data_IF_986377008108
#
_entry.id   IF_986377008108
#
_cell.length_a   1.000
_cell.length_b   1.000
_cell.length_c   1.000
_cell.angle_alpha   90.00
_cell.angle_beta   90.00
_cell.angle_gamma   90.00
#
_symmetry.space_group_name_H-M   'P 1'
#
loop_
_entity.id
_entity.type
_entity.pdbx_description
1 polymer ?
#
# COMPACT_ATOMS: atom_id res chain seq x y z
N UNK A 1 5.27 -8.51 -17.21
CA UNK A 1 6.24 -7.10 -17.67
C UNK A 1 5.64 -5.92 -18.47
N UNK A 2 5.61 -5.08 -18.55
CA UNK A 2 5.04 -3.80 -18.80
C UNK A 2 6.20 -2.84 -19.24
N UNK A 3 6.34 -2.76 -20.69
CA UNK A 3 7.52 -1.90 -21.59
C UNK A 3 6.94 -1.17 -22.18
N UNK A 4 5.32 -0.70 -22.41
CA UNK A 4 4.96 0.69 -23.17
C UNK A 4 4.05 1.38 -22.27
N UNK A 5 2.60 1.61 -22.01
CA UNK A 5 1.97 2.40 -21.42
C UNK A 5 0.79 1.37 -21.27
N UNK A 6 0.28 1.23 -20.53
CA UNK A 6 -0.62 0.52 -20.42
C UNK A 6 -1.70 0.85 -18.80
N UNK A 7 -3.01 1.05 -19.26
CA UNK A 7 -4.14 1.62 -18.71
C UNK A 7 -5.36 0.27 -18.30
N UNK A 8 -5.31 0.35 -16.92
CA UNK A 8 -6.38 -1.05 -16.40
C UNK A 8 -7.63 -0.38 -15.98
N UNK A 9 -8.60 -0.04 -16.37
CA UNK A 9 -9.66 0.88 -15.22
C UNK A 9 -10.46 -0.07 -13.90
N UNK A 10 -9.77 -1.54 -14.31
CA UNK A 10 -10.29 -2.53 -13.33
C UNK A 10 -9.69 -2.91 -12.32
N UNK A 11 -9.90 -3.60 -11.41
CA UNK A 11 -9.31 -3.93 -10.21
C UNK A 11 -8.20 -4.82 -10.97
N UNK A 12 -6.82 -4.69 -10.66
CA UNK A 12 -6.30 -6.16 -10.85
C UNK A 12 -6.06 -6.94 -9.66
N UNK A 13 -6.91 -8.18 -9.67
CA UNK A 13 -6.68 -9.12 -8.68
C UNK A 13 -5.89 -9.92 -8.57
N UNK A 14 -5.00 -10.53 -7.72
CA UNK A 14 -3.72 -11.02 -7.60
C UNK A 14 -3.99 -12.30 -6.73
N UNK A 15 -3.60 -13.61 -7.44
CA UNK A 15 -3.84 -14.69 -6.96
C UNK A 15 -2.51 -15.26 -7.46
N UNK A 16 -1.97 -16.38 -5.89
CA UNK A 16 -0.42 -16.72 -5.97
C UNK A 16 0.55 -15.72 -6.03
N UNK A 17 2.24 -16.01 -6.37
CA UNK A 17 2.87 -15.15 -6.50
C UNK A 17 3.27 -15.04 -7.91
N UNK A 18 3.00 -13.43 -8.08
CA UNK A 18 3.07 -12.64 -9.10
C UNK A 18 3.83 -11.46 -9.29
N UNK A 19 4.81 -11.31 -10.50
CA UNK A 19 5.71 -10.24 -10.76
C UNK A 19 5.93 -9.62 -11.65
N UNK A 20 5.70 -8.41 -11.35
CA UNK A 20 5.43 -7.35 -12.27
C UNK A 20 6.68 -6.53 -11.84
N UNK A 21 7.10 -6.96 -13.75
CA UNK A 21 9.09 -6.58 -14.62
C UNK A 21 8.23 -4.85 -14.89
N UNK A 22 8.50 -3.54 -14.35
CA UNK A 22 8.52 -2.03 -14.97
C UNK A 22 9.97 -2.05 -15.51
N UNK A 23 9.54 -2.09 -16.84
CA UNK A 23 10.59 -1.69 -17.88
C UNK A 23 11.12 0.03 -17.91
N UNK A 24 12.46 0.32 -18.30
CA UNK A 24 12.42 1.77 -18.20
C UNK A 24 11.84 2.36 -18.85
N UNK A 25 11.06 3.83 -18.64
CA UNK A 25 10.16 4.62 -18.61
C UNK A 25 8.84 4.22 -19.46
N UNK A 26 8.32 2.76 -19.29
CA UNK A 26 7.12 2.00 -19.35
C UNK A 26 5.74 2.38 -18.18
N UNK A 27 4.74 2.55 -18.14
CA UNK A 27 3.79 3.12 -17.34
C UNK A 27 2.94 2.17 -17.73
N UNK A 28 2.43 1.49 -16.09
CA UNK A 28 1.54 0.58 -15.81
C UNK A 28 0.61 1.79 -14.91
N UNK A 29 -1.05 1.92 -15.39
CA UNK A 29 -2.08 2.33 -14.82
C UNK A 29 -3.05 1.77 -14.37
N UNK A 30 -3.82 1.68 -12.98
CA UNK A 30 -4.61 1.12 -12.48
C UNK A 30 -5.43 1.42 -11.71
N UNK A 31 -7.14 0.93 -11.59
CA UNK A 31 -7.65 0.90 -10.68
C UNK A 31 -7.17 0.64 -9.32
N UNK A 32 -6.80 -0.44 -8.79
CA UNK A 32 -5.97 -0.89 -7.88
C UNK A 32 -5.31 -2.07 -7.81
N UNK A 33 -4.91 -2.37 -7.30
CA UNK A 33 -4.18 -4.02 -6.99
C UNK A 33 -4.89 -4.49 -5.58
N UNK A 34 -5.55 -5.76 -5.52
CA UNK A 34 -5.94 -6.38 -4.35
C UNK A 34 -5.21 -7.81 -4.52
N UNK A 35 -4.40 -7.50 -3.26
CA UNK A 35 -3.59 -8.70 -2.56
C UNK A 35 -4.32 -9.08 -1.49
N UNK A 36 -4.87 -10.17 -1.35
CA UNK A 36 -5.19 -10.77 -0.01
C UNK A 36 -4.67 -11.95 0.32
N UNK A 37 -4.54 -12.19 1.54
CA UNK A 37 -4.05 -13.29 2.46
C UNK A 37 -3.49 -14.10 1.65
N UNK A 38 -2.29 -15.10 2.25
CA UNK A 38 -1.39 -15.97 1.25
C UNK A 38 -0.98 -15.74 0.24
N UNK A 39 -1.87 -14.12 -0.63
CA UNK A 39 -0.84 -13.62 -1.87
C UNK A 39 0.17 -13.08 -1.53
N UNK A 40 0.93 -12.75 -2.99
CA UNK A 40 2.21 -11.94 -3.18
C UNK A 40 2.04 -10.99 -4.54
N UNK A 41 2.72 -10.08 -4.53
CA UNK A 41 2.93 -8.84 -5.44
C UNK A 41 4.13 -8.83 -5.24
N UNK A 42 4.96 -9.09 -6.68
CA UNK A 42 6.21 -8.41 -5.97
C UNK A 42 6.75 -6.93 -7.75
N UNK A 43 6.94 -6.40 -6.97
CA UNK A 43 7.39 -4.85 -8.02
C UNK A 43 8.56 -5.05 -8.22
N UNK A 44 9.56 -4.76 -9.76
CA UNK A 44 10.84 -4.86 -9.83
C UNK A 44 10.73 -3.56 -10.97
N UNK A 45 11.89 -2.55 -11.03
CA UNK A 45 12.23 -1.91 -11.91
C UNK A 45 13.52 -2.34 -12.52
N UNK A 46 13.53 -1.78 -13.75
CA UNK A 46 14.85 -1.90 -14.62
C UNK A 46 15.78 -0.73 -13.38
N UNK A 47 17.41 -1.35 -14.07
CA UNK A 47 18.49 -0.63 -13.68
C UNK A 47 18.19 0.91 -13.56
N UNK A 48 17.50 1.91 -14.70
CA UNK A 48 17.14 3.40 -14.83
C UNK A 48 16.15 3.72 -13.86
N UNK A 49 15.24 2.51 -13.07
CA UNK A 49 14.55 2.86 -11.99
C UNK A 49 13.70 3.82 -12.55
N UNK A 50 13.00 3.95 -13.56
CA UNK A 50 12.29 5.13 -14.34
C UNK A 50 10.69 4.25 -14.71
N UNK A 51 10.65 2.84 -14.75
CA UNK A 51 9.31 2.34 -15.07
C UNK A 51 8.35 2.77 -14.04
N UNK A 52 7.66 2.74 -13.92
CA UNK A 52 6.31 3.25 -13.09
C UNK A 52 5.34 2.31 -13.16
N UNK A 53 4.77 2.68 -11.37
CA UNK A 53 3.05 1.70 -11.65
C UNK A 53 2.42 2.60 -10.66
N UNK A 54 0.58 2.93 -11.32
CA UNK A 54 0.62 4.19 -10.42
C UNK A 54 -1.05 3.21 -10.28
N UNK A 55 -1.76 3.29 -9.18
CA UNK A 55 -3.32 2.97 -9.14
C UNK A 55 -3.61 4.09 -8.36
N UNK A 56 -4.56 4.34 -8.90
CA UNK A 56 -5.85 5.25 -8.73
C UNK A 56 -7.28 5.21 -9.06
N UNK A 57 -7.42 5.33 -7.59
CA UNK A 57 -9.02 5.47 -7.47
C UNK A 57 -10.05 4.23 -7.45
N UNK A 58 -10.16 3.23 -6.57
CA UNK A 58 -11.13 1.82 -6.69
C UNK A 58 -12.50 1.86 -6.21
N UNK A 59 -12.47 2.05 -5.12
CA UNK A 59 -13.83 2.44 -4.38
C UNK A 59 -13.51 3.09 -2.91
N UNK A 60 -14.44 3.92 -2.75
CA UNK A 60 -13.99 4.46 -1.24
C UNK A 60 -13.35 3.89 0.00
N UNK A 61 -13.61 2.49 0.41
CA UNK A 61 -13.17 1.77 1.60
C UNK A 61 -11.55 1.15 0.76
N UNK A 62 -11.21 1.32 -0.54
CA UNK A 62 -10.48 0.16 -0.91
C UNK A 62 -8.94 0.70 -1.15
N UNK A 63 -7.63 -0.14 -0.87
CA UNK A 63 -7.05 0.29 -1.24
C UNK A 63 -6.02 0.63 -2.56
N UNK A 64 -5.10 1.32 -2.53
CA UNK A 64 -4.47 1.51 -4.26
C UNK A 64 -3.71 0.21 -4.18
N UNK A 65 -2.74 -0.65 -2.90
CA UNK A 65 -2.11 -2.06 -3.49
C UNK A 65 -2.37 -2.41 -2.12
N UNK A 66 -3.30 -3.56 -1.63
CA UNK A 66 -3.58 -3.62 -0.63
C UNK A 66 -4.60 -4.69 -0.91
N UNK A 67 -5.18 -5.16 0.37
CA UNK A 67 -6.00 -6.13 0.76
C UNK A 67 -7.40 -5.92 0.23
N UNK A 68 -8.08 -6.74 0.10
CA UNK A 68 -9.74 -6.82 -0.43
C UNK A 68 -10.76 -6.54 0.38
N UNK A 69 -12.10 -5.77 0.04
CA UNK A 69 -12.88 -5.58 1.64
C UNK A 69 -13.17 -6.76 2.26
N UNK A 70 -13.35 -6.72 3.52
CA UNK A 70 -13.21 -8.24 4.72
C UNK A 70 -12.32 -8.97 4.30
N UNK A 71 -10.88 -9.01 3.90
CA UNK A 71 -9.97 -10.14 4.25
C UNK A 71 -8.67 -8.94 4.98
N UNK A 72 -7.99 -9.71 5.19
CA UNK A 72 -6.31 -9.51 5.26
C UNK A 72 -5.41 -9.37 3.97
N UNK A 73 -4.84 -8.57 4.39
CA UNK A 73 -3.53 -8.12 2.80
C UNK A 73 -2.63 -9.13 3.06
N UNK A 74 -2.20 -9.17 2.15
CA UNK A 74 -1.15 -10.16 1.44
C UNK A 74 0.11 -9.79 1.88
N UNK A 75 1.20 -10.20 0.90
CA UNK A 75 2.35 -9.75 0.85
C UNK A 75 2.98 -8.73 -0.39
N UNK A 76 3.15 -7.91 -0.43
CA UNK A 76 3.22 -6.74 -1.24
C UNK A 76 5.29 -6.53 -1.25
N UNK A 77 5.58 -6.89 -2.09
CA UNK A 77 7.58 -6.73 -2.13
C UNK A 77 7.84 -5.82 -3.09
N UNK A 78 8.47 -4.50 -2.81
CA UNK A 78 8.57 -3.36 -4.10
C UNK A 78 10.09 -3.13 -3.79
N UNK A 79 10.78 -3.77 -5.17
CA UNK A 79 12.20 -3.79 -5.28
C UNK A 79 12.74 -2.74 -6.09
N UNK A 80 12.05 -1.61 -6.76
CA UNK A 80 12.30 -0.89 -7.70
C UNK A 80 11.14 -0.34 -8.12
N UNK A 81 11.39 0.94 -9.51
CA UNK A 81 10.48 1.22 -10.10
C UNK A 81 9.87 2.88 -9.30
N UNK A 82 9.19 3.32 -10.07
CA UNK A 82 8.11 4.77 -9.03
C UNK A 82 6.90 3.71 -9.08
N UNK A 83 6.78 3.80 -7.48
CA UNK A 83 5.07 3.37 -7.31
C UNK A 83 4.69 4.31 -6.87
N UNK A 84 3.25 4.54 -7.18
CA UNK A 84 2.37 5.67 -6.54
C UNK A 84 1.12 4.83 -6.36
N UNK A 85 0.71 5.00 -5.09
CA UNK A 85 -0.26 3.83 -4.80
C UNK A 85 -1.53 5.25 -3.71
N UNK A 86 -2.31 5.39 -4.39
CA UNK A 86 -3.28 6.21 -3.98
C UNK A 86 -4.91 5.57 -4.13
N UNK A 87 -4.98 5.59 -3.00
CA UNK A 87 -6.39 5.11 -2.34
C UNK A 87 -7.77 5.44 -3.07
N UNK A 88 -8.89 5.17 -2.08
CA UNK A 88 -10.45 5.80 -2.02
C UNK A 88 -10.25 6.88 -0.82
N UNK A 89 -11.25 6.56 -0.14
CA UNK A 89 -11.51 7.61 1.01
C UNK A 89 -11.23 7.15 2.17
N UNK A 90 -11.87 6.26 2.69
CA UNK A 90 -11.14 5.90 3.65
C UNK A 90 -10.01 4.56 3.85
N UNK A 91 -9.51 3.46 2.69
CA UNK A 91 -8.42 2.89 2.31
C UNK A 91 -7.15 3.30 2.41
N UNK A 92 -6.36 2.73 2.80
CA UNK A 92 -4.87 3.20 3.02
C UNK A 92 -4.16 2.92 1.47
N UNK A 93 -3.35 4.01 1.22
CA UNK A 93 -2.33 3.63 0.51
C UNK A 93 -1.75 2.41 -0.08
N UNK A 94 -0.96 2.00 0.70
CA UNK A 94 -0.78 0.65 0.73
C UNK A 94 -0.78 -0.47 1.77
N UNK A 95 -1.42 -1.37 1.77
CA UNK A 95 -2.29 -2.34 2.85
C UNK A 95 -3.44 -2.81 2.98
N UNK A 96 -4.23 -2.04 4.01
CA UNK A 96 -5.12 -2.61 4.77
C UNK A 96 -6.69 -1.82 3.56
N UNK A 97 -8.01 -2.37 3.64
CA UNK A 97 -9.35 -1.78 2.89
C UNK A 97 -9.91 -0.98 4.26
N UNK A 98 -10.87 -0.33 4.24
CA UNK A 98 -11.21 0.25 5.48
C UNK A 98 -11.93 -0.76 6.45
N UNK A 99 -11.85 -0.56 7.76
CA UNK A 99 -13.06 -1.42 8.51
C UNK A 99 -12.30 -2.93 8.59
N UNK A 100 -11.14 -3.45 8.19
CA UNK A 100 -11.39 -4.61 7.79
C UNK A 100 -9.74 -5.21 8.36
N UNK A 101 -9.47 -6.51 7.99
CA UNK A 101 -8.08 -7.00 8.58
C UNK A 101 -6.60 -6.37 9.21
N UNK A 102 -5.97 -7.35 8.97
CA UNK A 102 -4.38 -7.09 9.23
C UNK A 102 -3.97 -6.31 8.27
N UNK A 103 -3.56 -4.91 7.84
CA UNK A 103 -3.04 -4.65 6.22
C UNK A 103 -1.99 -5.40 5.71
N UNK A 104 -1.53 -6.63 5.89
CA UNK A 104 -0.91 -7.16 5.43
C UNK A 104 0.81 -7.14 5.76
N UNK A 105 1.59 -7.57 5.19
CA UNK A 105 2.91 -7.42 5.16
C UNK A 105 3.64 -6.65 3.62
N UNK A 106 4.25 -5.49 4.05
CA UNK A 106 4.83 -4.29 2.85
C UNK A 106 6.29 -4.22 3.05
N UNK A 107 6.81 -4.80 1.86
CA UNK A 107 8.19 -4.48 2.39
C UNK A 107 9.02 -4.19 1.13
N UNK A 108 9.41 -2.89 1.47
CA UNK A 108 10.32 -2.11 0.41
C UNK A 108 11.90 -1.85 0.58
N UNK A 109 12.36 -2.70 -0.97
CA UNK A 109 14.14 -2.47 -0.83
C UNK A 109 14.49 -1.42 -1.57
N UNK A 110 13.36 -1.01 -2.63
CA UNK A 110 14.34 0.35 -3.49
C UNK A 110 13.22 0.61 -3.97
N UNK A 111 14.19 1.52 -5.24
CA UNK A 111 12.20 2.77 -5.86
C UNK A 111 11.95 3.60 -5.16
N UNK A 112 11.30 4.20 -5.72
CA UNK A 112 11.00 6.09 -5.12
C UNK A 112 8.94 5.34 -5.06
N UNK A 113 8.72 5.59 -3.41
CA UNK A 113 7.73 4.54 -3.51
C UNK A 113 6.62 6.12 -2.74
N UNK A 114 5.51 6.31 -3.11
CA UNK A 114 4.61 7.71 -2.75
C UNK A 114 3.07 6.55 -2.45
N UNK A 115 3.26 6.61 -0.77
CA UNK A 115 1.44 6.02 -0.61
C UNK A 115 0.73 7.03 0.49
N UNK A 116 -0.58 7.18 -0.07
CA UNK A 116 -1.19 8.01 0.53
C UNK A 116 -2.41 8.09 0.95
N UNK A 117 -2.70 7.61 2.02
CA UNK A 117 -3.88 8.02 2.98
C UNK A 117 -4.97 6.56 2.88
N UNK A 118 -6.64 7.27 3.44
CA UNK A 118 -7.33 8.11 4.18
C UNK A 118 -7.11 9.26 3.71
N UNK A 119 -8.45 9.78 2.85
CA UNK A 119 -8.52 11.48 4.03
C UNK A 119 -9.75 11.00 5.25
N UNK A 120 -10.48 9.89 5.33
CA UNK A 120 -11.15 9.59 6.37
C UNK A 120 -10.49 8.42 7.49
N UNK A 121 -9.18 8.68 8.13
CA UNK A 121 -8.24 8.08 8.56
C UNK A 121 -7.55 6.59 8.20
N UNK A 122 -7.31 6.42 6.80
CA UNK A 122 -6.36 5.46 6.17
C UNK A 122 -5.17 5.68 6.21
N UNK A 123 -3.76 5.42 6.82
CA UNK A 123 -2.57 5.19 6.67
C UNK A 123 -2.11 5.31 5.24
N UNK A 124 -0.66 5.99 5.01
CA UNK A 124 -0.12 6.00 3.86
C UNK A 124 0.45 4.53 3.75
N UNK A 125 0.62 3.91 4.33
CA UNK A 125 0.98 2.20 4.39
C UNK A 125 0.74 2.04 5.66
N UNK A 126 -0.21 0.55 5.73
CA UNK A 126 -0.81 0.22 6.67
C UNK A 126 -2.10 -0.07 6.75
N UNK A 127 -2.78 0.44 7.51
CA UNK A 127 -4.10 -0.04 7.79
C UNK A 127 -5.14 1.25 7.18
N UNK A 128 -6.68 0.66 6.58
CA UNK A 128 -7.54 1.77 6.25
C UNK A 128 -8.58 2.13 7.21
N UNK A 129 -8.68 3.13 7.18
CA UNK A 129 -9.90 3.90 7.87
C UNK A 129 -11.27 3.61 8.75
N UNK A 130 -12.16 3.97 9.36
CA UNK A 130 -13.60 3.38 9.18
C UNK A 130 -14.60 4.03 8.73
N UNK A 131 -14.82 2.92 8.30
CA UNK A 131 -16.01 2.83 6.95
C UNK A 131 -17.44 2.61 7.90
N UNK A 132 -18.19 3.50 7.67
CA UNK A 132 -19.21 4.00 8.63
C UNK A 132 -20.74 2.86 8.09
N UNK A 133 -20.27 2.27 7.16
CA UNK A 133 -21.16 1.12 6.60
C UNK A 133 -21.04 0.37 6.97
N UNK A 134 -19.76 -0.28 7.61
CA UNK A 134 -19.84 -1.66 8.25
C UNK A 134 -20.14 -1.53 9.90
N UNK A 135 -20.53 -2.52 10.17
CA UNK A 135 -21.52 -2.99 11.62
C UNK A 135 -20.99 -3.40 12.19
N UNK A 136 -19.58 -3.75 12.04
CA UNK A 136 -18.40 -4.10 13.50
C UNK A 136 -17.81 -3.19 14.58
N UNK A 137 -18.45 -2.19 14.29
CA UNK A 137 -18.14 -0.40 15.33
C UNK A 137 -17.10 -0.15 14.80
N UNK A 138 -16.74 1.01 15.57
CA UNK A 138 -15.83 2.39 15.02
C UNK A 138 -14.66 2.09 15.16
N UNK A 139 -13.92 1.29 14.11
CA UNK A 139 -12.45 0.90 14.34
C UNK A 139 -12.43 0.98 12.67
N UNK A 140 -11.20 1.26 12.51
CA UNK A 140 -10.10 1.56 11.78
C UNK A 140 -9.04 0.05 11.19
N UNK A 141 -8.94 -0.33 10.36
CA UNK A 141 -8.42 -1.64 10.17
C UNK A 141 -7.21 -1.76 10.70
N UNK A 142 -6.70 -2.50 11.23
CA UNK A 142 -5.01 -2.78 11.82
C UNK A 142 -4.18 -2.62 10.65
N UNK A 143 -2.83 -2.38 11.87
CA UNK A 143 -1.42 -1.34 10.72
C UNK A 143 -1.17 -2.80 10.24
N UNK A 144 -0.29 -2.81 8.89
CA UNK A 144 0.34 -3.44 8.39
C UNK A 144 1.69 -3.98 9.32
N UNK A 145 2.81 -5.04 9.06
CA UNK A 145 4.31 -5.28 8.97
C UNK A 145 4.54 -4.59 8.40
N UNK A 146 5.13 -3.58 8.24
CA UNK A 146 6.25 -2.26 7.37
C UNK A 146 7.68 -2.89 7.46
N UNK A 147 8.45 -3.38 6.24
CA UNK A 147 9.92 -3.16 6.49
C UNK A 147 10.44 -2.25 4.90
N UNK A 148 10.66 -1.40 5.96
CA UNK A 148 11.86 -0.61 4.69
C UNK A 148 13.37 -0.80 4.98
N UNK A 149 13.61 -1.25 3.92
CA UNK A 149 15.28 -1.47 3.58
C UNK A 149 16.35 -0.69 2.88
N UNK A 150 15.42 -0.34 1.76
CA UNK A 150 15.86 1.27 0.47
C UNK A 150 15.01 1.62 0.26
N UNK A 151 15.58 2.32 -0.65
CA UNK A 151 14.99 3.11 -1.33
C UNK A 151 14.22 4.99 -0.75
N UNK A 152 13.86 5.35 -1.51
CA UNK A 152 12.75 6.59 -1.32
C UNK A 152 11.32 6.18 -0.87
N UNK A 153 10.83 6.57 0.11
CA UNK A 153 9.29 6.19 0.44
C UNK A 153 8.73 7.42 1.44
N UNK A 154 7.79 8.08 0.45
CA UNK A 154 6.80 9.42 1.11
C UNK A 154 5.36 8.53 1.49
N UNK A 155 5.29 8.44 2.95
CA UNK A 155 4.16 7.80 3.54
C UNK A 155 3.38 8.99 3.75
N UNK A 156 2.22 9.53 3.70
CA UNK A 156 1.20 10.04 4.14
C UNK A 156 -0.44 9.46 4.29
N UNK A 157 -0.12 9.92 5.91
CA UNK A 157 -1.67 9.13 6.48
C UNK A 157 -3.10 10.76 6.10
N UNK A 158 -4.44 10.05 6.32
CA UNK A 158 -5.46 11.37 6.33
C UNK A 158 -6.14 11.15 7.44
N UNK A 159 -6.82 12.72 7.85
CA UNK A 159 -7.15 12.27 8.81
C UNK A 159 -6.75 12.32 10.15
N UNK A 160 -7.17 11.37 11.45
CA UNK A 160 -6.09 11.43 12.10
C UNK A 160 -5.41 9.66 12.55
N UNK A 161 -5.03 9.65 10.92
CA UNK A 161 -4.23 7.96 10.84
C UNK A 161 -2.61 8.84 10.68
N UNK A 162 -1.56 7.74 10.96
CA UNK A 162 -0.43 7.68 11.01
C UNK A 162 -0.02 7.69 9.18
N UNK A 163 1.18 8.27 9.47
CA UNK A 163 1.74 8.00 7.82
C UNK A 163 1.93 6.31 7.88
N UNK A 164 2.73 5.97 9.01
CA UNK A 164 2.51 4.58 8.83
C UNK A 164 2.25 3.48 9.82
N UNK A 165 1.34 2.92 9.68
CA UNK A 165 0.09 2.35 11.01
C UNK A 165 -0.58 1.67 10.60
N UNK A 166 -1.89 1.51 11.75
CA UNK A 166 -3.04 1.06 11.54
C UNK A 166 -3.89 2.75 10.81
N UNK A 167 -5.11 2.24 10.45
CA UNK A 167 -6.20 3.27 10.36
C UNK A 167 -6.67 3.99 11.67
N UNK A 168 -6.81 5.07 11.45
CA UNK A 168 -7.42 5.88 12.92
C UNK A 168 -8.79 5.11 13.45
N UNK A 169 -8.82 5.43 14.82
CA UNK A 169 -9.53 4.36 15.99
C UNK A 169 -9.15 3.16 16.00
N UNK A 170 -7.98 2.62 15.33
CA UNK A 170 -7.50 1.18 15.46
C UNK A 170 -6.32 1.32 16.44
N UNK A 171 -6.35 0.66 17.52
CA UNK A 171 -5.16 0.27 18.85
C UNK A 171 -4.34 -0.86 18.04
N UNK A 172 -3.78 -1.24 17.17
CA UNK A 172 -2.65 -2.25 16.82
C UNK A 172 -2.24 -1.32 15.23
N UNK A 173 -1.25 -0.46 15.52
CA UNK A 173 -0.58 0.06 14.58
C UNK A 173 0.15 -1.26 13.87
N UNK A 174 0.35 -2.79 14.07
CA UNK A 174 1.08 -2.97 12.89
C UNK A 174 2.53 -3.29 13.59
N UNK A 175 3.88 -3.34 12.59
CA UNK A 175 4.55 -2.77 13.10
C UNK A 175 5.64 -2.06 11.97
N UNK A 176 6.68 -1.38 12.52
CA UNK A 176 7.53 -0.73 11.32
C UNK A 176 9.14 -0.73 11.68
N UNK A 177 9.74 -1.35 10.80
CA UNK A 177 11.50 -1.80 10.72
C UNK A 177 12.20 -1.23 9.56
N UNK A 178 13.12 -0.88 9.84
CA UNK A 178 13.99 -0.60 8.52
C UNK A 178 15.16 -2.04 8.32
N UNK A 179 15.00 -2.54 9.16
CA UNK A 179 15.81 -3.74 9.72
C UNK A 179 17.40 -3.38 10.18
N UNK A 180 18.04 -4.19 10.68
CA UNK A 180 19.49 -4.43 10.85
C UNK A 180 20.56 -3.64 10.15
N UNK A 181 20.55 -3.33 8.60
CA UNK A 181 20.95 -2.63 7.40
C UNK A 181 20.06 -1.56 6.71
N UNK A 182 18.61 -0.97 6.73
CA UNK A 182 18.54 -0.77 6.08
C UNK A 182 18.46 0.60 6.13
N UNK A 183 19.05 1.21 4.63
CA UNK A 183 19.71 2.33 4.17
C UNK A 183 18.94 3.49 2.92
N UNK A 184 16.78 3.52 3.66
CA UNK A 184 16.44 4.30 3.30
C UNK A 184 16.22 5.35 3.58
N UNK A 185 15.59 6.69 2.41
CA UNK A 185 15.25 7.73 2.55
C UNK A 185 13.46 7.69 3.10
N UNK A 186 12.99 8.22 4.53
CA UNK A 186 11.61 8.25 4.50
C UNK A 186 10.95 9.23 5.17
N UNK A 187 10.13 9.81 4.19
CA UNK A 187 9.37 11.00 4.46
C UNK A 187 7.97 10.65 5.16
N UNK A 188 7.58 10.51 6.59
CA UNK A 188 6.55 10.25 6.96
C UNK A 188 6.30 11.09 8.42
N UNK A 189 5.10 12.20 8.02
CA UNK A 189 4.61 12.51 9.80
C UNK A 189 4.37 12.02 11.04
N UNK A 190 4.33 10.98 10.82
CA UNK A 190 4.00 9.89 11.82
C UNK A 190 3.80 8.66 12.14
N UNK A 191 4.58 7.76 12.75
CA UNK A 191 4.44 6.21 12.76
C UNK A 191 3.52 5.72 13.73
N UNK A 192 2.70 5.17 14.01
CA UNK A 192 1.78 4.71 14.77
C UNK A 192 2.82 2.77 15.46
N UNK A 193 2.80 3.11 16.37
CA UNK A 193 3.72 2.40 17.66
C UNK A 193 2.66 1.48 18.75
#
# INVERSE_FOLDING_TARGET
MVDGSVDIIDTITVEGDVRLILCDGAKLTTKNICVNEDNTFSVYGQSGNTGSLTSRISHNTAPGIGGGRFKNGGNINLYGGIVYAQRGKEGAGIGGNASCGHGGTVRIYGGTVTAVGGTENGAGIGGGGWDQSYTKGPYGGNGADVVVRGGIVTATGGGSAPSIGAGGSSNNHGSFSTGENGSAVIFASALGD
#
